data_IF_322431317402
#
_entry.id   IF_322431317402
#
_cell.length_a   1.000
_cell.length_b   1.000
_cell.length_c   1.000
_cell.angle_alpha   90.00
_cell.angle_beta   90.00
_cell.angle_gamma   90.00
#
_symmetry.space_group_name_H-M   'P 1'
#
loop_
_entity.id
_entity.type
_entity.pdbx_description
1 polymer ?
#
# COMPACT_ATOMS: atom_id res chain seq x y z
N UNK A 1 -8.08 17.42 10.55
CA UNK A 1 -6.63 17.19 10.05
C UNK A 1 -6.19 15.79 9.59
N UNK A 2 -6.40 14.68 9.97
CA UNK A 2 -5.63 13.53 10.25
C UNK A 2 -6.66 13.13 8.14
N UNK A 3 -8.18 13.71 8.27
CA UNK A 3 -8.66 13.48 6.64
C UNK A 3 -8.16 14.16 5.77
N UNK A 4 -7.78 15.30 5.90
CA UNK A 4 -6.89 16.20 4.87
C UNK A 4 -5.60 15.01 4.37
N UNK A 5 -4.95 14.55 5.43
CA UNK A 5 -3.67 13.90 5.15
C UNK A 5 -3.73 12.51 4.45
N UNK A 6 -4.86 12.02 5.11
CA UNK A 6 -5.35 10.80 4.17
C UNK A 6 -5.64 10.75 2.74
N UNK A 7 -6.61 12.03 2.29
CA UNK A 7 -6.70 12.23 1.01
C UNK A 7 -5.68 12.53 0.15
N UNK A 8 -4.49 13.47 0.63
CA UNK A 8 -3.13 13.83 0.15
C UNK A 8 -2.42 12.24 -0.02
N UNK A 9 -2.41 11.59 0.84
CA UNK A 9 -1.73 10.33 0.38
C UNK A 9 -2.52 9.43 -0.68
N UNK A 10 -3.77 9.08 -0.36
CA UNK A 10 -4.93 8.74 -1.34
C UNK A 10 -4.36 9.09 -2.64
N UNK A 11 -3.81 10.39 -3.35
CA UNK A 11 -3.92 10.77 -4.60
C UNK A 11 -1.96 10.74 -4.72
N UNK A 12 -0.98 10.92 -3.95
CA UNK A 12 0.20 10.07 -3.91
C UNK A 12 0.37 8.61 -4.58
N UNK A 13 -1.08 7.56 -3.86
CA UNK A 13 -0.79 6.40 -4.25
C UNK A 13 -1.30 6.01 -5.82
N UNK A 14 -2.27 6.63 -5.93
CA UNK A 14 -2.78 6.88 -7.44
C UNK A 14 -1.90 7.41 -8.85
N UNK A 15 -0.81 8.30 -8.08
CA UNK A 15 -0.39 9.02 -9.35
C UNK A 15 1.02 7.69 -9.20
N UNK A 16 1.79 6.97 -8.34
CA UNK A 16 2.46 6.25 -8.23
C UNK A 16 1.57 4.49 -8.78
N UNK A 17 0.76 4.35 -8.74
CA UNK A 17 0.00 3.31 -8.99
C UNK A 17 -0.18 3.95 -11.26
N UNK A 18 -0.41 4.84 -11.09
CA UNK A 18 -0.53 5.49 -12.61
C UNK A 18 1.30 4.91 -13.17
N UNK A 19 2.29 5.40 -12.52
CA UNK A 19 4.00 5.31 -12.75
C UNK A 19 4.35 3.83 -13.02
N UNK A 20 3.96 3.13 -11.91
CA UNK A 20 4.02 1.74 -12.27
C UNK A 20 3.11 0.95 -13.33
N UNK A 21 2.17 1.20 -13.81
CA UNK A 21 1.22 1.20 -15.23
C UNK A 21 2.09 1.39 -15.76
N UNK A 22 2.09 2.23 -16.19
CA UNK A 22 3.15 2.83 -17.33
C UNK A 22 4.58 2.47 -17.22
N UNK A 23 5.37 1.47 -16.24
CA UNK A 23 6.49 0.78 -16.63
C UNK A 23 6.22 -0.77 -16.77
N UNK A 24 4.28 -1.17 -17.04
CA UNK A 24 4.32 -2.21 -17.54
C UNK A 24 4.29 -3.27 -15.96
N UNK A 25 3.91 -2.39 -14.74
CA UNK A 25 3.95 -3.63 -14.07
C UNK A 25 2.48 -3.61 -13.45
N UNK A 26 1.70 -4.64 -13.50
CA UNK A 26 0.48 -4.99 -12.90
C UNK A 26 0.25 -4.97 -11.37
N UNK A 27 -0.91 -4.09 -10.91
CA UNK A 27 -1.37 -3.82 -9.62
C UNK A 27 -2.41 -4.18 -9.41
N UNK A 28 -2.54 -4.52 -7.65
CA UNK A 28 -3.86 -5.14 -6.65
C UNK A 28 -5.02 -5.27 -7.86
N UNK A 29 -5.20 -3.48 -8.14
CA UNK A 29 -6.84 -3.49 -9.15
C UNK A 29 -6.79 -3.76 -10.76
N UNK A 30 -5.94 -4.40 -11.21
CA UNK A 30 -5.71 -4.94 -12.30
C UNK A 30 -6.05 -6.50 -12.23
N UNK A 31 -4.80 -6.79 -11.05
CA UNK A 31 -5.66 -8.43 -11.11
C UNK A 31 -6.76 -8.86 -10.70
N UNK A 32 -7.46 -8.20 -9.78
CA UNK A 32 -8.90 -8.44 -9.97
C UNK A 32 -10.08 -8.28 -10.97
N UNK A 33 -9.39 -7.76 -11.93
CA UNK A 33 -10.34 -7.39 -12.83
C UNK A 33 -9.56 -8.58 -14.23
N UNK A 34 -8.63 -9.30 -14.14
CA UNK A 34 -7.84 -10.28 -14.70
C UNK A 34 -8.29 -11.41 -14.27
N UNK A 35 -8.34 -11.80 -13.46
CA UNK A 35 -9.40 -13.04 -12.88
C UNK A 35 -10.80 -12.80 -13.38
N UNK A 36 -11.56 -11.63 -13.38
CA UNK A 36 -12.60 -11.88 -14.10
C UNK A 36 -12.57 -12.13 -15.26
N UNK A 37 -11.59 -11.73 -16.13
CA UNK A 37 -11.96 -11.96 -17.32
C UNK A 37 -11.17 -13.12 -17.74
N UNK A 38 -10.45 -13.98 -16.97
CA UNK A 38 -10.29 -15.22 -17.18
C UNK A 38 -10.78 -16.62 -16.41
N UNK A 39 -12.06 -15.84 -16.00
CA UNK A 39 -13.39 -17.32 -16.04
C UNK A 39 -13.53 -17.65 -16.82
N UNK A 40 -13.40 -18.67 -17.86
CA UNK A 40 -14.23 -19.15 -19.31
C UNK A 40 -15.22 -18.97 -18.36
N UNK A 41 -16.34 -18.27 -18.91
CA UNK A 41 -18.22 -18.50 -19.11
C UNK A 41 -18.49 -19.35 -19.86
N UNK A 42 -17.75 -20.97 -19.04
CA UNK A 42 -18.37 -22.52 -19.83
C UNK A 42 -19.01 -22.86 -19.13
N UNK A 43 -20.32 -22.54 -19.23
CA UNK A 43 -21.75 -23.05 -19.04
C UNK A 43 -21.46 -24.30 -18.98
N UNK A 44 -22.12 -25.12 -18.13
CA UNK A 44 -23.23 -26.03 -18.52
C UNK A 44 -23.57 -26.68 -17.18
N UNK A 45 -25.15 -26.83 -16.31
CA UNK A 45 -25.97 -27.21 -15.38
C UNK A 45 -24.75 -28.53 -15.47
N UNK A 46 -24.91 -29.17 -14.02
CA UNK A 46 -24.92 -30.68 -13.75
C UNK A 46 -25.63 -30.62 -12.04
N UNK A 47 -27.06 -30.34 -12.10
CA UNK A 47 -27.68 -30.71 -11.23
C UNK A 47 -27.50 -32.18 -10.96
N UNK A 48 -26.49 -32.29 -9.75
CA UNK A 48 -26.40 -33.56 -8.83
C UNK A 48 -26.91 -33.36 -7.56
N UNK A 49 -27.93 -33.50 -7.46
CA UNK A 49 -28.85 -33.81 -6.04
C UNK A 49 -28.26 -35.24 -5.88
N UNK A 50 -27.97 -35.34 -4.64
CA UNK A 50 -28.11 -36.34 -3.23
C UNK A 50 -27.06 -35.84 -2.11
N UNK A 51 -27.70 -35.91 -0.64
CA UNK A 51 -27.41 -36.90 0.23
C UNK A 51 -26.25 -36.61 0.98
N UNK A 52 -26.72 -36.04 2.22
CA UNK A 52 -25.73 -35.66 3.56
C UNK A 52 -26.15 -34.97 4.58
N UNK A 53 -26.96 -35.47 5.56
CA UNK A 53 -27.63 -34.56 6.95
C UNK A 53 -26.20 -35.63 7.89
N UNK A 54 -25.13 -34.82 8.49
CA UNK A 54 -24.83 -34.78 9.71
C UNK A 54 -24.42 -34.01 10.15
N UNK A 55 -25.83 -33.73 11.44
CA UNK A 55 -25.60 -33.02 12.63
C UNK A 55 -24.24 -33.40 13.57
N UNK A 56 -23.04 -32.62 14.05
CA UNK A 56 -21.92 -33.34 14.58
C UNK A 56 -22.12 -32.06 16.07
N UNK A 57 -22.96 -32.10 16.94
CA UNK A 57 -22.46 -31.39 18.26
C UNK A 57 -21.41 -31.73 18.67
N UNK A 58 -19.74 -30.96 18.63
CA UNK A 58 -19.10 -30.98 19.71
C UNK A 58 -18.05 -29.50 20.04
N UNK A 59 -19.07 -29.25 21.23
CA UNK A 59 -18.09 -28.26 21.94
C UNK A 59 -17.24 -28.53 22.58
N UNK A 60 -16.16 -28.26 22.91
CA UNK A 60 -15.77 -27.90 24.31
C UNK A 60 -15.58 -26.66 23.89
N UNK A 61 -15.83 -25.52 25.12
CA UNK A 61 -15.38 -24.38 25.47
C UNK A 61 -14.50 -24.28 26.70
N UNK A 62 -13.02 -23.49 25.93
CA UNK A 62 -11.77 -23.77 26.88
C UNK A 62 -12.22 -22.48 27.67
N UNK A 63 -12.28 -21.95 29.20
CA UNK A 63 -12.72 -21.06 30.31
C UNK A 63 -11.79 -19.79 30.18
N UNK A 64 -11.66 -18.67 30.40
CA UNK A 64 -11.21 -17.21 30.58
C UNK A 64 -10.22 -17.38 31.92
N UNK A 65 -8.88 -17.28 31.60
CA UNK A 65 -8.36 -16.72 32.40
C UNK A 65 -8.65 -15.45 33.46
N UNK A 66 -8.90 -15.50 34.70
CA UNK A 66 -8.83 -14.55 35.42
C UNK A 66 -8.20 -13.16 36.34
N UNK A 67 -8.40 -12.06 35.66
CA UNK A 67 -7.88 -11.02 36.36
C UNK A 67 -7.19 -11.10 37.27
N UNK A 68 -5.31 -10.16 36.91
CA UNK A 68 -4.65 -9.73 37.81
C UNK A 68 -4.28 -8.41 37.75
N UNK A 69 -4.52 -7.85 39.18
CA UNK A 69 -4.58 -6.58 39.13
C UNK A 69 -4.01 -5.27 39.13
N UNK A 70 -4.25 -3.96 38.94
CA UNK A 70 -3.70 -2.79 38.68
C UNK A 70 -2.66 -2.26 39.42
N UNK A 71 -1.00 -1.95 38.34
CA UNK A 71 -0.13 -1.33 39.66
C UNK A 71 -0.49 0.20 38.83
N UNK A 72 -0.27 1.05 39.90
CA UNK A 72 -0.05 2.32 40.10
C UNK A 72 1.40 3.06 39.88
N UNK A 73 1.54 4.08 38.77
CA UNK A 73 3.00 4.68 39.33
C UNK A 73 3.66 4.53 38.86
N UNK A 74 4.51 5.06 37.97
CA UNK A 74 5.84 6.57 37.93
C UNK A 74 5.85 7.37 36.77
N UNK A 75 5.40 8.91 36.95
CA UNK A 75 5.80 9.93 36.44
C UNK A 75 7.77 10.17 36.46
N UNK A 76 8.55 10.56 35.24
CA UNK A 76 9.22 11.61 36.14
C UNK A 76 9.14 12.46 34.79
N UNK A 77 9.02 14.37 34.88
CA UNK A 77 9.04 15.27 34.37
C UNK A 77 9.91 15.50 32.83
N UNK A 78 9.51 16.08 32.31
CA UNK A 78 9.61 17.26 31.84
C UNK A 78 11.56 17.87 31.19
N UNK A 79 11.88 17.57 29.92
CA UNK A 79 13.32 17.98 29.91
C UNK A 79 12.61 19.07 28.70
N UNK A 80 12.91 20.53 28.78
CA UNK A 80 13.00 22.01 27.79
C UNK A 80 13.53 21.45 25.88
N UNK A 81 12.77 21.87 25.13
CA UNK A 81 12.93 22.49 24.28
C UNK A 81 14.00 23.80 23.97
N UNK A 82 15.11 23.60 23.08
CA UNK A 82 15.59 24.47 22.32
C UNK A 82 15.08 24.47 21.45
N UNK A 83 14.40 25.94 21.63
CA UNK A 83 14.60 26.83 20.00
C UNK A 83 15.94 27.07 19.32
N UNK A 84 16.13 26.53 18.27
CA UNK A 84 17.27 26.77 17.06
C UNK A 84 16.44 27.61 15.89
N UNK A 85 17.19 28.81 15.75
CA UNK A 85 16.34 29.74 14.91
C UNK A 85 17.63 29.77 13.51
N UNK A 86 17.36 29.45 13.13
CA UNK A 86 18.56 29.98 11.85
C UNK A 86 17.68 29.94 10.28
N UNK A 87 17.25 31.52 10.06
CA UNK A 87 17.56 32.39 8.73
C UNK A 87 17.85 31.44 7.81
N UNK A 88 17.38 31.24 6.90
CA UNK A 88 17.66 32.10 5.43
C UNK A 88 18.84 31.35 4.44
N UNK A 89 18.50 30.48 3.53
CA UNK A 89 19.34 31.06 2.58
C UNK A 89 18.63 30.58 1.18
N UNK A 90 18.15 31.94 0.70
CA UNK A 90 17.79 32.36 -1.25
C UNK A 90 18.40 31.94 -2.18
N UNK A 91 17.78 31.52 -2.92
CA UNK A 91 18.82 31.69 -4.65
C UNK A 91 18.98 30.27 -4.95
N UNK A 92 18.24 29.69 -6.21
CA UNK A 92 18.79 28.78 -7.39
C UNK A 92 17.27 28.18 -7.23
N UNK A 93 16.86 28.97 -8.79
CA UNK A 93 17.40 29.25 -9.73
C UNK A 93 17.63 28.15 -11.15
N UNK A 94 16.86 27.19 -11.37
CA UNK A 94 16.57 26.79 -12.62
C UNK A 94 15.44 27.14 -13.35
N UNK A 95 14.32 27.74 -14.10
CA UNK A 95 14.92 27.28 -15.52
C UNK A 95 13.70 26.48 -16.06
N UNK A 96 13.10 26.79 -16.75
CA UNK A 96 13.06 27.50 -18.46
C UNK A 96 12.92 26.20 -19.03
N UNK A 97 12.36 25.58 -19.21
CA UNK A 97 12.54 24.05 -20.19
C UNK A 97 10.99 23.79 -21.07
N UNK A 98 10.29 24.57 -21.31
CA UNK A 98 9.55 24.09 -22.89
C UNK A 98 10.49 23.57 -23.83
N UNK A 99 10.33 21.85 -23.33
CA UNK A 99 11.53 21.18 -24.29
C UNK A 99 10.45 19.94 -24.83
N UNK A 100 9.58 20.69 -25.79
CA UNK A 100 9.55 19.65 -26.95
C UNK A 100 10.14 18.38 -27.37
N UNK A 101 10.78 17.46 -27.07
CA UNK A 101 11.84 16.59 -28.05
C UNK A 101 11.15 14.83 -27.79
N UNK A 102 10.21 14.58 -28.12
CA UNK A 102 9.67 12.68 -28.63
C UNK A 102 11.37 12.65 -29.60
N UNK A 103 11.61 11.84 -28.65
CA UNK A 103 13.19 11.14 -29.08
C UNK A 103 12.76 9.90 -29.00
N UNK A 104 12.58 9.29 -30.15
CA UNK A 104 13.05 7.63 -29.99
C UNK A 104 14.26 7.58 -29.55
N UNK A 105 14.11 6.44 -27.77
CA UNK A 105 15.16 5.89 -27.58
C UNK A 105 14.68 4.67 -27.44
N UNK A 106 15.70 4.41 -29.18
CA UNK A 106 15.76 2.58 -29.21
C UNK A 106 16.55 1.83 -28.56
N UNK A 107 16.00 1.13 -27.44
CA UNK A 107 17.16 0.18 -26.79
C UNK A 107 18.40 -0.49 -26.40
N UNK A 108 18.87 0.68 -25.36
CA UNK A 108 19.41 0.21 -24.38
C UNK A 108 19.15 0.51 -22.92
N UNK A 109 17.62 1.22 -22.62
CA UNK A 109 17.15 1.54 -21.42
C UNK A 109 16.54 0.87 -20.02
N UNK A 110 16.30 -0.91 -20.46
CA UNK A 110 16.32 -1.55 -19.83
C UNK A 110 16.56 -1.62 -18.50
N UNK A 111 17.88 -1.37 -17.86
CA UNK A 111 18.72 -1.47 -16.92
C UNK A 111 17.70 0.16 -16.29
N UNK A 112 17.84 0.86 -16.84
CA UNK A 112 17.26 2.17 -15.98
C UNK A 112 15.55 2.27 -16.02
N UNK A 113 14.85 1.31 -16.94
CA UNK A 113 13.52 1.34 -16.28
C UNK A 113 13.44 0.35 -15.19
N UNK A 114 14.33 -0.98 -15.22
CA UNK A 114 14.13 -1.47 -13.88
C UNK A 114 14.74 -0.47 -12.45
N UNK A 115 15.87 0.30 -12.38
CA UNK A 115 16.01 1.06 -11.41
C UNK A 115 14.56 1.88 -11.26
N UNK A 116 14.22 2.82 -12.30
CA UNK A 116 12.78 3.35 -12.06
C UNK A 116 11.96 2.72 -11.31
N UNK A 117 11.39 1.03 -11.64
CA UNK A 117 10.61 0.17 -11.08
C UNK A 117 10.94 0.02 -9.30
N UNK A 118 12.31 0.10 -8.93
CA UNK A 118 12.79 -0.29 -7.88
C UNK A 118 12.67 1.02 -6.70
N UNK A 119 13.15 1.72 -7.50
CA UNK A 119 12.15 3.27 -7.02
C UNK A 119 11.01 3.37 -6.83
N UNK A 120 10.24 3.43 -7.50
CA UNK A 120 8.89 3.41 -7.39
C UNK A 120 8.42 2.32 -6.24
N UNK A 121 8.81 1.33 -6.37
CA UNK A 121 8.89 0.26 -5.41
C UNK A 121 8.76 0.57 -3.68
N UNK A 122 10.06 1.22 -3.74
CA UNK A 122 10.76 2.03 -2.50
C UNK A 122 9.35 2.98 -1.75
N UNK A 123 9.21 3.68 -3.31
CA UNK A 123 8.28 4.71 -2.53
C UNK A 123 6.94 4.32 -2.36
N UNK A 124 6.66 3.60 -2.65
CA UNK A 124 4.96 3.12 -2.86
C UNK A 124 4.84 2.39 -1.24
N UNK A 125 6.16 1.38 -0.66
CA UNK A 125 6.10 0.80 -0.35
C UNK A 125 6.27 1.72 1.23
N UNK A 126 6.79 3.12 1.57
CA UNK A 126 7.12 4.09 2.08
C UNK A 126 5.80 4.64 2.71
N UNK A 127 5.04 4.59 1.25
CA UNK A 127 3.55 5.67 1.35
C UNK A 127 2.77 4.84 1.87
N UNK A 128 2.73 2.89 1.87
CA UNK A 128 1.92 2.23 2.48
C UNK A 128 2.11 2.42 4.28
N UNK A 129 3.08 2.43 4.37
CA UNK A 129 3.62 2.31 6.11
C UNK A 129 3.08 3.84 6.50
N UNK A 130 3.22 5.03 6.02
CA UNK A 130 2.50 5.84 6.51
C UNK A 130 0.75 5.67 6.64
N UNK A 131 0.44 5.33 5.70
CA UNK A 131 -1.04 5.08 5.47
C UNK A 131 -1.17 4.53 6.68
N UNK A 132 -0.71 3.19 7.14
CA UNK A 132 -1.03 1.82 7.78
C UNK A 132 -0.68 2.70 8.79
N UNK A 133 -0.14 3.45 9.22
CA UNK A 133 0.37 4.14 10.43
C UNK A 133 -0.49 4.90 10.72
N UNK A 134 -1.23 5.87 10.11
CA UNK A 134 -2.71 6.43 10.27
C UNK A 134 -3.67 5.51 10.57
N UNK A 135 -3.70 4.19 10.08
CA UNK A 135 -4.83 3.32 10.18
C UNK A 135 -4.82 2.89 11.86
N UNK A 136 -3.33 2.43 11.97
CA UNK A 136 -3.26 2.30 13.39
C UNK A 136 -3.70 2.89 14.52
N UNK A 137 -3.72 4.53 14.17
CA UNK A 137 -4.39 5.42 14.96
C UNK A 137 -5.62 5.65 15.05
N UNK A 138 -6.23 5.20 13.84
CA UNK A 138 -7.83 5.19 13.64
C UNK A 138 -8.11 3.48 13.39
N UNK A 139 -7.81 3.12 14.59
CA UNK A 139 -8.61 1.07 14.15
C UNK A 139 -10.35 1.39 14.24
N UNK A 140 -11.13 2.41 14.17
CA UNK A 140 -12.60 2.02 13.78
C UNK A 140 -12.86 2.62 12.62
N UNK A 141 -11.91 3.48 11.81
CA UNK A 141 -12.54 4.19 10.23
C UNK A 141 -12.40 2.83 9.50
N UNK A 142 -13.11 2.15 9.21
CA UNK A 142 -13.12 1.41 7.52
C UNK A 142 -11.87 1.72 6.53
N UNK A 143 -11.97 2.88 6.14
CA UNK A 143 -11.56 3.80 5.23
C UNK A 143 -10.29 3.78 5.06
N UNK A 144 -9.45 3.78 6.69
CA UNK A 144 -8.17 4.19 6.86
C UNK A 144 -7.84 2.23 6.73
N UNK A 145 -8.27 1.47 7.25
CA UNK A 145 -7.76 -0.06 7.63
C UNK A 145 -8.20 -0.69 6.06
N UNK A 146 -8.99 -0.35 4.81
CA UNK A 146 -8.88 -0.55 3.54
C UNK A 146 -8.08 0.33 2.45
N UNK A 147 -7.43 1.27 3.16
CA UNK A 147 -6.98 2.14 2.09
C UNK A 147 -5.15 1.88 2.51
N UNK A 148 -4.77 1.35 3.90
CA UNK A 148 -3.71 0.76 4.04
C UNK A 148 -3.65 -0.79 3.40
N UNK A 149 -4.44 -1.76 3.33
CA UNK A 149 -4.96 -3.08 3.05
C UNK A 149 -4.33 -2.64 1.57
N UNK A 150 -5.31 -2.12 0.34
CA UNK A 150 -4.69 -1.72 -0.94
C UNK A 150 -3.08 -1.00 -0.96
N UNK A 151 -2.54 -0.37 -0.06
CA UNK A 151 -1.58 0.31 -0.23
C UNK A 151 -0.17 -1.01 -0.05
N UNK A 152 -0.48 -1.39 0.70
CA UNK A 152 0.21 -2.83 0.93
C UNK A 152 0.44 -3.83 -0.22
N UNK A 153 -0.63 -4.05 -0.59
CA UNK A 153 -0.70 -5.13 -1.63
C UNK A 153 -0.30 -4.46 -2.80
N UNK A 154 -0.29 -3.28 -2.93
CA UNK A 154 1.02 -2.39 -4.12
C UNK A 154 2.12 -2.23 -3.77
N UNK A 155 2.20 -1.94 -2.43
CA UNK A 155 4.05 -2.41 -2.30
C UNK A 155 4.38 -3.52 -2.84
N UNK A 156 3.56 -4.55 -2.27
CA UNK A 156 3.49 -5.72 -2.92
C UNK A 156 4.30 -6.05 -3.89
N UNK A 157 3.10 -5.66 -5.19
CA UNK A 157 3.40 -6.30 -6.09
C UNK A 157 4.10 -5.07 -6.87
N UNK A 158 4.77 -3.79 -6.31
CA UNK A 158 5.52 -3.07 -6.91
C UNK A 158 6.87 -3.96 -6.48
N UNK A 159 7.20 -4.23 -5.41
CA UNK A 159 8.49 -5.38 -5.20
C UNK A 159 8.76 -6.39 -5.35
N UNK A 160 7.67 -7.78 -5.79
CA UNK A 160 7.86 -8.52 -6.80
C UNK A 160 8.08 -8.02 -7.85
N UNK A 161 7.74 -6.97 -8.51
CA UNK A 161 8.00 -6.72 -10.13
C UNK A 161 9.79 -5.67 -10.23
N UNK A 162 9.99 -5.47 -9.01
CA UNK A 162 11.39 -4.78 -8.96
C UNK A 162 12.62 -5.94 -8.82
N UNK A 163 11.86 -7.32 -8.38
CA UNK A 163 12.32 -8.14 -8.43
C UNK A 163 12.58 -8.80 -9.52
N UNK A 164 11.51 -8.93 -9.82
CA UNK A 164 11.79 -9.62 -11.37
C UNK A 164 12.50 -9.15 -12.55
N UNK A 165 12.46 -7.93 -12.52
CA UNK A 165 12.69 -7.28 -13.42
C UNK A 165 14.43 -7.25 -13.22
N UNK A 166 15.33 -7.44 -12.11
CA UNK A 166 16.32 -7.84 -11.31
C UNK A 166 17.25 -8.62 -12.02
N UNK A 167 16.63 -9.65 -12.03
CA UNK A 167 16.95 -11.26 -12.56
C UNK A 167 17.21 -11.82 -14.10
#
# INVERSE_FOLDING_TARGET
EAELALADYERLLVEQELRLRAAGVPLAGDAEAQIAAKTPSGGEASTGAIGGTKRGDNAPRPEPPVATKPSTASRPTEKKVPKSKSTGSASGGYGGGAGKAAGDVAADGSGDACLTVCDLSAATCDLADRICGLADRHPGEERYSQVCGRAREDCRMASQACEACAA
#
